data_IF_688353602070
#
_entry.id   IF_688353602070
#
_cell.length_a   1.000
_cell.length_b   1.000
_cell.length_c   1.000
_cell.angle_alpha   90.00
_cell.angle_beta   90.00
_cell.angle_gamma   90.00
#
_symmetry.space_group_name_H-M   'P 1'
#
loop_
_entity.id
_entity.type
_entity.pdbx_description
1 polymer ?
#
# COMPACT_ATOMS: atom_id res chain seq x y z
N UNK A 1 -0.58 17.34 34.32
CA UNK A 1 -0.31 16.32 33.25
C UNK A 1 0.24 15.79 31.91
N UNK A 2 1.44 15.29 31.86
CA UNK A 2 2.29 15.40 31.17
C UNK A 2 1.97 14.47 29.93
N UNK A 3 1.17 15.79 28.57
CA UNK A 3 1.14 15.02 27.78
C UNK A 3 2.11 13.73 26.53
N UNK A 4 1.67 12.56 27.21
CA UNK A 4 2.66 11.63 26.37
C UNK A 4 2.14 11.88 25.23
N UNK A 5 3.93 11.65 24.11
CA UNK A 5 4.03 12.56 22.93
C UNK A 5 3.23 11.19 21.86
N UNK A 6 2.62 12.05 20.63
CA UNK A 6 1.90 10.98 20.05
C UNK A 6 2.59 11.04 18.66
N UNK A 7 2.49 10.18 18.16
CA UNK A 7 2.87 9.52 16.61
C UNK A 7 1.85 9.83 15.21
N UNK A 8 2.88 10.13 14.54
CA UNK A 8 1.70 10.00 12.79
C UNK A 8 2.39 8.54 12.15
N UNK A 9 0.96 8.08 11.72
CA UNK A 9 1.19 7.00 10.80
C UNK A 9 0.22 7.14 9.87
N UNK A 10 0.13 6.52 8.82
CA UNK A 10 -0.40 6.06 7.73
C UNK A 10 -1.86 5.54 8.05
N UNK A 11 -3.03 5.54 7.66
CA UNK A 11 -4.25 4.74 7.80
C UNK A 11 -3.59 3.52 6.74
N UNK A 12 -4.27 2.49 6.93
CA UNK A 12 -4.28 1.63 5.70
C UNK A 12 -4.75 1.88 4.20
N UNK A 13 -6.33 2.72 4.41
CA UNK A 13 -6.21 3.82 3.38
C UNK A 13 -5.48 4.26 2.57
N UNK A 14 -4.40 5.28 3.54
CA UNK A 14 -3.70 6.21 3.21
C UNK A 14 -2.55 5.20 2.55
N UNK A 15 -2.43 4.26 2.99
CA UNK A 15 -1.14 2.87 2.80
C UNK A 15 -1.26 2.87 0.60
N UNK A 16 -2.71 2.43 1.37
CA UNK A 16 -3.08 1.56 -0.11
C UNK A 16 -3.25 2.90 -1.52
N UNK A 17 -3.53 3.83 -1.12
CA UNK A 17 -3.59 5.18 -2.06
C UNK A 17 -2.51 5.26 -2.24
N UNK A 18 -1.49 5.15 -1.19
CA UNK A 18 0.10 5.67 -2.12
C UNK A 18 0.43 5.01 -3.28
N UNK A 19 0.17 3.54 -3.16
CA UNK A 19 -0.09 2.69 -4.52
C UNK A 19 -0.66 2.16 -5.49
N UNK A 20 -1.89 3.03 -5.58
CA UNK A 20 -2.70 3.05 -6.26
C UNK A 20 -2.18 3.68 -8.13
N UNK A 21 -1.45 4.39 -8.08
CA UNK A 21 -0.87 5.03 -9.54
C UNK A 21 0.51 5.49 -9.04
N UNK A 22 1.27 5.71 -10.02
CA UNK A 22 2.15 7.26 -10.25
C UNK A 22 2.06 8.78 -10.31
N UNK A 23 0.87 9.07 -9.88
CA UNK A 23 0.26 10.51 -10.51
C UNK A 23 0.85 10.82 -9.06
N UNK A 24 1.60 12.02 -9.20
CA UNK A 24 2.45 12.90 -8.26
C UNK A 24 1.60 13.97 -7.75
N UNK A 25 1.23 13.78 -6.65
CA UNK A 25 0.30 15.03 -5.62
C UNK A 25 1.04 15.45 -3.99
N UNK A 26 0.76 16.35 -3.95
CA UNK A 26 1.54 16.64 -2.35
C UNK A 26 1.25 15.19 -1.43
N UNK A 27 -0.16 14.82 -1.22
CA UNK A 27 -0.39 13.94 -0.71
C UNK A 27 0.22 12.94 -0.48
N UNK A 28 0.54 12.46 -1.49
CA UNK A 28 1.23 11.33 -1.66
C UNK A 28 3.13 11.63 -1.68
N UNK A 29 3.71 12.79 -1.40
CA UNK A 29 4.34 13.44 -1.66
C UNK A 29 4.92 13.19 0.39
N UNK A 30 3.74 13.33 1.52
CA UNK A 30 3.65 13.04 2.37
C UNK A 30 3.83 11.82 2.52
N UNK A 31 2.67 10.73 2.57
CA UNK A 31 2.90 9.38 2.25
C UNK A 31 4.79 8.84 2.16
N UNK A 32 4.70 8.88 1.04
CA UNK A 32 6.39 8.81 0.77
C UNK A 32 7.46 9.42 1.65
N UNK A 33 7.12 10.29 2.07
CA UNK A 33 8.18 11.04 3.53
C UNK A 33 7.93 10.10 4.23
N UNK A 34 6.86 9.82 4.95
CA UNK A 34 6.05 9.02 6.17
C UNK A 34 6.73 7.59 5.87
N UNK A 35 6.91 6.49 5.03
CA UNK A 35 7.33 5.77 4.86
C UNK A 35 8.84 5.52 4.58
N UNK A 36 9.17 6.49 4.24
CA UNK A 36 10.97 6.12 4.03
C UNK A 36 11.53 6.86 5.54
N UNK A 37 10.84 7.25 6.41
CA UNK A 37 11.55 6.88 8.24
C UNK A 37 11.23 5.44 8.99
N UNK A 38 12.44 5.00 9.58
CA UNK A 38 12.78 4.26 10.38
C UNK A 38 11.29 3.51 11.44
N UNK A 39 10.66 4.98 11.84
CA UNK A 39 9.97 4.54 12.33
C UNK A 39 8.70 5.77 12.43
N UNK A 40 6.90 5.64 13.18
CA UNK A 40 6.10 6.92 13.17
C UNK A 40 6.76 7.96 13.70
N UNK A 41 7.08 9.16 12.80
CA UNK A 41 7.03 10.40 13.88
C UNK A 41 6.33 10.66 15.16
N UNK A 42 7.03 11.50 16.16
CA UNK A 42 6.33 12.49 17.19
C UNK A 42 5.57 13.62 15.85
N UNK A 43 4.38 13.74 16.48
CA UNK A 43 3.43 14.75 16.20
C UNK A 43 3.85 16.06 16.36
N UNK A 44 4.88 16.86 16.02
CA UNK A 44 5.17 18.37 16.28
C UNK A 44 5.65 19.08 15.05
N UNK A 45 5.93 20.30 15.27
CA UNK A 45 5.88 21.12 13.81
C UNK A 45 7.00 21.10 12.94
N UNK A 46 8.04 20.44 14.05
CA UNK A 46 9.49 20.69 12.96
C UNK A 46 8.84 19.01 11.85
N UNK A 47 8.43 18.11 12.81
CA UNK A 47 8.13 16.63 11.64
C UNK A 47 6.86 17.27 10.81
N UNK A 48 5.59 18.13 10.96
CA UNK A 48 4.98 18.67 10.34
C UNK A 48 5.16 19.57 9.19
N UNK A 49 6.59 20.40 9.18
CA UNK A 49 7.03 21.23 8.14
C UNK A 49 7.90 20.58 7.15
N UNK A 50 8.28 19.69 7.79
CA UNK A 50 9.03 18.35 6.72
C UNK A 50 7.99 17.58 6.03
N UNK A 51 7.07 16.76 6.62
CA UNK A 51 6.38 15.70 6.19
C UNK A 51 4.80 16.74 5.21
N UNK A 52 4.92 18.11 5.66
CA UNK A 52 4.14 18.56 4.50
C UNK A 52 4.91 19.47 3.62
N UNK A 53 5.88 19.74 3.84
CA UNK A 53 6.76 21.11 2.91
C UNK A 53 6.81 22.03 2.80
N UNK A 54 6.38 22.35 3.96
CA UNK A 54 5.45 24.33 4.15
C UNK A 54 5.99 24.74 5.32
N UNK A 55 6.66 25.54 5.71
CA UNK A 55 7.05 26.12 6.91
C UNK A 55 5.80 27.21 7.18
N UNK A 56 5.16 27.72 6.14
CA UNK A 56 3.77 28.56 6.45
C UNK A 56 2.53 27.61 7.66
N UNK A 57 2.59 28.64 8.32
CA UNK A 57 0.93 27.64 9.53
C UNK A 57 -0.22 27.97 9.06
N UNK A 58 -0.74 28.42 8.52
CA UNK A 58 -2.30 28.56 7.65
C UNK A 58 -2.10 27.11 6.79
N UNK A 59 -0.98 27.10 6.09
CA UNK A 59 -1.04 26.09 5.16
C UNK A 59 -0.40 24.55 5.66
N UNK A 60 0.34 24.51 7.01
CA UNK A 60 0.09 23.61 7.10
C UNK A 60 -1.03 23.25 7.83
N UNK A 61 -1.80 23.78 8.47
CA UNK A 61 -2.90 23.73 9.04
C UNK A 61 -4.01 23.16 8.08
N UNK A 62 -4.04 23.58 7.09
CA UNK A 62 -4.94 23.23 5.60
C UNK A 62 -4.15 22.18 5.12
N UNK A 63 -3.21 21.76 4.55
CA UNK A 63 -2.64 20.41 4.12
C UNK A 63 -3.00 19.01 5.37
N UNK A 64 -2.79 19.35 6.66
CA UNK A 64 -2.74 18.39 7.70
C UNK A 64 -4.59 18.12 7.60
N UNK A 65 -5.33 18.83 7.70
CA UNK A 65 -7.07 18.76 7.53
C UNK A 65 -7.60 18.00 6.38
N UNK A 66 -6.74 18.35 5.18
CA UNK A 66 -7.13 17.72 4.18
C UNK A 66 -6.55 16.24 4.07
N UNK A 67 -5.51 16.27 4.75
CA UNK A 67 -4.99 14.67 4.38
C UNK A 67 -6.05 13.70 5.75
N UNK A 68 -6.25 14.66 6.86
CA UNK A 68 -7.66 13.84 7.67
C UNK A 68 -8.88 13.48 7.18
N UNK A 69 -9.28 14.68 5.85
CA UNK A 69 -10.15 14.29 5.80
C UNK A 69 -10.89 13.11 4.65
N UNK A 70 -9.24 13.27 3.96
CA UNK A 70 -9.00 12.21 2.94
C UNK A 70 -8.77 10.39 3.74
N UNK A 71 -8.94 10.62 5.04
CA UNK A 71 -8.16 9.72 6.10
C UNK A 71 -7.10 9.19 5.31
N UNK A 72 -6.24 9.87 4.93
CA UNK A 72 -4.57 9.36 4.70
C UNK A 72 -3.77 8.79 6.04
N UNK A 73 -4.00 10.08 7.20
CA UNK A 73 -3.09 10.21 8.60
C UNK A 73 -4.21 9.71 9.71
N UNK A 74 -3.36 9.13 10.55
CA UNK A 74 -3.53 8.91 12.10
C UNK A 74 -2.62 9.23 12.91
N UNK A 75 -3.63 9.19 14.25
CA UNK A 75 -2.53 9.66 15.12
C UNK A 75 -2.90 8.28 15.95
N UNK A 76 -1.48 7.88 16.44
CA UNK A 76 -1.38 6.97 17.67
C UNK A 76 -0.41 7.33 18.70
N UNK A 77 -0.64 6.43 19.80
CA UNK A 77 -0.04 6.75 21.10
C UNK A 77 1.37 6.41 21.50
N UNK A 78 1.73 5.70 20.89
CA UNK A 78 2.67 4.30 20.86
C UNK A 78 3.34 4.83 19.63
N UNK A 79 4.80 4.88 19.52
CA UNK A 79 5.74 4.97 18.66
C UNK A 79 5.74 3.05 17.58
N UNK A 80 5.29 3.07 16.35
CA UNK A 80 5.70 2.09 15.60
C UNK A 80 6.72 2.38 14.57
N UNK A 81 7.75 1.38 15.03
CA UNK A 81 8.65 1.23 13.82
C UNK A 81 8.89 0.84 12.50
N UNK A 82 9.47 0.66 11.55
CA UNK A 82 9.49 -0.22 10.69
C UNK A 82 9.84 -0.99 10.89
N UNK A 83 9.00 -2.02 9.63
CA UNK A 83 9.58 -3.73 9.95
C UNK A 83 10.49 -4.01 9.42
N UNK A 84 11.71 -4.73 10.43
CA UNK A 84 13.26 -4.75 10.21
C UNK A 84 13.28 -6.00 9.80
N UNK A 85 14.25 -6.17 8.77
CA UNK A 85 14.76 -7.55 8.90
C UNK A 85 14.63 -7.98 7.33
N UNK A 86 14.71 -9.06 6.88
CA UNK A 86 14.37 -9.80 5.75
C UNK A 86 13.25 -9.81 4.97
N UNK A 87 13.35 -9.16 3.99
CA UNK A 87 12.29 -9.17 3.20
C UNK A 87 10.74 -10.08 2.86
N UNK A 88 11.53 -12.00 2.93
CA UNK A 88 10.58 -12.57 2.77
C UNK A 88 10.39 -13.23 3.97
N UNK A 89 11.08 -12.64 4.75
CA UNK A 89 10.87 -13.07 6.52
C UNK A 89 9.67 -12.45 7.19
N UNK A 90 9.69 -10.86 6.40
CA UNK A 90 8.03 -10.70 7.01
C UNK A 90 7.05 -10.63 6.24
N UNK A 91 7.10 -10.35 4.50
CA UNK A 91 6.05 -10.95 3.76
C UNK A 91 5.40 -12.11 4.31
N UNK A 92 6.33 -13.26 4.98
CA UNK A 92 5.85 -14.74 5.12
C UNK A 92 4.42 -14.69 6.94
N UNK A 93 5.20 -13.73 7.42
CA UNK A 93 4.61 -13.65 8.46
C UNK A 93 2.80 -12.79 8.07
N UNK A 94 3.25 -11.90 7.24
CA UNK A 94 2.14 -10.99 7.08
C UNK A 94 0.97 -11.43 5.99
N UNK A 95 1.34 -11.95 5.16
CA UNK A 95 0.61 -13.02 3.82
C UNK A 95 -0.84 -13.30 4.29
N UNK A 96 -0.67 -14.00 5.32
CA UNK A 96 -1.82 -15.06 5.93
C UNK A 96 -3.27 -14.30 5.92
N UNK A 97 -2.93 -12.51 6.88
CA UNK A 97 -3.71 -11.67 6.89
C UNK A 97 -4.93 -11.39 5.93
N UNK A 98 -4.07 -11.43 5.02
CA UNK A 98 -5.13 -10.73 3.78
C UNK A 98 -6.44 -10.84 2.79
N UNK A 99 -6.75 -12.54 3.41
CA UNK A 99 -8.18 -12.95 3.42
C UNK A 99 -8.24 -13.89 4.49
N UNK A 100 -9.37 -14.23 4.55
CA UNK A 100 -10.18 -15.63 4.80
C UNK A 100 -9.86 -17.00 4.66
N UNK A 101 -9.62 -17.21 3.60
CA UNK A 101 -8.67 -18.19 2.53
C UNK A 101 -7.42 -18.46 2.67
N UNK A 102 -6.43 -17.21 3.54
CA UNK A 102 -5.05 -17.29 3.60
C UNK A 102 -4.21 -17.59 2.58
N UNK A 103 -5.18 -17.18 1.36
CA UNK A 103 -4.40 -17.65 -0.24
C UNK A 103 -3.95 -16.78 -0.72
N UNK A 104 -2.61 -15.97 -1.06
CA UNK A 104 -2.26 -14.40 -0.96
C UNK A 104 -0.58 -15.00 -1.64
N UNK A 105 -0.78 -13.76 -2.53
CA UNK A 105 0.51 -14.26 -3.45
C UNK A 105 1.21 -12.67 -3.80
N UNK A 106 2.76 -12.17 -3.57
CA UNK A 106 2.88 -11.29 -3.73
C UNK A 106 3.97 -11.54 -5.04
N UNK A 107 3.76 -10.44 -6.23
CA UNK A 107 4.71 -11.35 -7.58
C UNK A 107 5.30 -10.04 -7.79
N UNK A 108 6.19 -9.73 -8.37
CA UNK A 108 6.85 -7.60 -9.38
C UNK A 108 6.02 -8.28 -10.95
N UNK A 109 6.29 -7.38 -11.31
CA UNK A 109 5.57 -7.33 -12.72
C UNK A 109 6.32 -7.87 -13.87
N UNK A 110 7.74 -8.82 -13.38
CA UNK A 110 8.29 -9.73 -14.32
C UNK A 110 7.69 -11.32 -14.28
N UNK A 111 7.08 -11.25 -13.45
CA UNK A 111 6.53 -12.59 -12.94
C UNK A 111 6.61 -13.56 -11.62
N UNK A 112 7.90 -12.88 -11.25
CA UNK A 112 8.80 -13.63 -9.83
C UNK A 112 8.02 -13.42 -8.92
N UNK A 113 7.54 -14.69 -8.04
CA UNK A 113 7.00 -14.61 -6.84
C UNK A 113 8.14 -14.76 -5.93
N UNK A 114 7.60 -13.41 -5.34
CA UNK A 114 8.67 -12.67 -3.69
C UNK A 114 8.16 -13.38 -3.03
N UNK A 115 6.34 -13.65 -2.41
CA UNK A 115 5.93 -14.41 -1.22
C UNK A 115 4.71 -14.87 -1.93
N UNK A 116 4.69 -16.09 -1.61
CA UNK A 116 3.43 -16.93 -1.17
C UNK A 116 2.92 -17.91 -0.49
N UNK A 117 1.70 -17.38 0.59
CA UNK A 117 0.94 -18.19 1.70
C UNK A 117 -0.53 -18.93 1.05
N UNK A 118 -0.53 -20.28 1.16
CA UNK A 118 -1.60 -20.75 1.11
C UNK A 118 -1.63 -22.00 -0.64
N UNK A 119 -1.16 -21.00 -1.43
CA UNK A 119 -1.14 -21.66 -2.98
C UNK A 119 0.05 -22.70 -3.32
N UNK A 120 -0.35 -23.66 -3.83
CA UNK A 120 0.65 -24.69 -3.83
C UNK A 120 1.84 -24.24 -5.12
N UNK A 121 3.04 -25.07 -5.21
CA UNK A 121 4.00 -24.00 -5.88
C UNK A 121 3.65 -23.99 -7.47
N UNK A 122 3.29 -25.01 -7.72
CA UNK A 122 2.49 -24.75 -9.38
C UNK A 122 1.65 -23.93 -9.65
N UNK A 123 0.58 -23.97 -8.81
CA UNK A 123 -0.23 -22.98 -8.38
C UNK A 123 0.14 -21.37 -8.01
N UNK A 124 1.51 -20.94 -7.55
CA UNK A 124 2.17 -20.05 -7.34
C UNK A 124 3.11 -19.08 -8.61
N UNK A 125 3.71 -20.23 -9.57
CA UNK A 125 4.28 -19.71 -10.45
C UNK A 125 3.11 -19.10 -11.56
N UNK A 126 2.48 -20.02 -11.59
CA UNK A 126 1.06 -19.90 -12.50
C UNK A 126 0.29 -18.33 -12.58
N UNK A 127 0.18 -18.37 -11.16
CA UNK A 127 -0.36 -16.84 -10.53
C UNK A 127 0.21 -15.70 -10.67
N UNK A 128 1.57 -16.03 -10.50
CA UNK A 128 2.89 -14.68 -10.53
C UNK A 128 2.76 -14.38 -12.29
N UNK A 129 3.10 -15.50 -12.72
CA UNK A 129 3.10 -15.33 -14.80
C UNK A 129 1.86 -14.07 -14.94
N UNK A 130 0.45 -14.51 -14.74
CA UNK A 130 -0.68 -14.12 -14.73
C UNK A 130 -0.55 -12.70 -14.13
N UNK A 131 -0.28 -12.60 -12.49
CA UNK A 131 -0.08 -11.28 -12.88
C UNK A 131 0.81 -10.17 -13.13
N UNK A 132 2.39 -10.39 -13.50
CA UNK A 132 3.02 -9.86 -14.91
C UNK A 132 2.28 -9.76 -15.99
N UNK A 133 1.09 -10.24 -16.70
CA UNK A 133 0.39 -9.58 -17.27
C UNK A 133 -0.34 -8.72 -17.47
N UNK A 134 -1.22 -8.89 -16.05
CA UNK A 134 -2.20 -8.06 -16.05
C UNK A 134 -1.49 -6.40 -15.44
N UNK A 135 -0.45 -6.63 -14.63
CA UNK A 135 0.55 -5.53 -14.31
C UNK A 135 0.52 -5.08 -15.25
N UNK A 136 1.35 -5.71 -16.94
CA UNK A 136 1.19 -5.19 -18.05
C UNK A 136 -0.29 -4.52 -18.49
N UNK A 137 -1.28 -4.91 -18.94
CA UNK A 137 -2.65 -5.12 -18.83
C UNK A 137 -2.76 -2.96 -18.36
N UNK A 138 -3.07 -3.23 -16.60
CA UNK A 138 -3.13 -2.40 -16.01
C UNK A 138 -2.51 -0.55 -16.14
N UNK A 139 -0.80 -1.29 -16.27
CA UNK A 139 -0.08 0.01 -17.04
C UNK A 139 -0.53 0.68 -18.28
N UNK A 140 -0.91 0.12 -19.67
CA UNK A 140 -1.19 0.35 -20.41
C UNK A 140 -3.06 0.49 -20.38
N UNK A 141 -3.62 0.45 -19.68
CA UNK A 141 -5.07 1.00 -19.33
C UNK A 141 -5.15 2.18 -18.19
N UNK A 142 -4.45 2.00 -17.54
CA UNK A 142 -5.19 2.80 -15.79
C UNK A 142 -5.25 4.11 -16.62
N UNK A 143 -4.72 5.11 -17.33
CA UNK A 143 -5.37 6.32 -17.49
C UNK A 143 -6.35 6.46 -18.26
N UNK A 144 -6.89 5.51 -19.26
CA UNK A 144 -8.13 5.42 -19.80
C UNK A 144 -9.15 5.23 -18.89
N UNK A 145 -9.09 4.03 -18.23
CA UNK A 145 -9.66 3.75 -17.22
C UNK A 145 -10.51 4.62 -16.19
N UNK A 146 -9.49 5.83 -15.57
CA UNK A 146 -9.43 6.14 -14.43
C UNK A 146 -10.07 7.77 -15.65
N UNK A 147 -9.68 8.44 -16.73
CA UNK A 147 -10.36 9.47 -16.94
C UNK A 147 -11.28 8.94 -17.76
N UNK A 148 -11.56 8.35 -18.64
CA UNK A 148 -13.29 7.85 -19.49
C UNK A 148 -13.74 7.24 -18.46
N UNK A 149 -13.78 6.60 -17.90
CA UNK A 149 -14.55 5.42 -17.10
C UNK A 149 -14.99 6.11 -15.69
N UNK A 150 -14.16 6.53 -15.36
CA UNK A 150 -14.43 7.48 -14.04
C UNK A 150 -14.10 6.46 -12.82
N UNK A 151 -13.28 5.18 -13.07
CA UNK A 151 -13.57 3.79 -12.15
C UNK A 151 -12.11 3.82 -11.83
N UNK A 152 -11.81 4.53 -10.42
CA UNK A 152 -10.15 4.50 -9.38
C UNK A 152 -9.94 3.17 -9.17
N UNK A 153 -10.27 1.95 -10.24
CA UNK A 153 -10.30 0.44 -8.88
C UNK A 153 -8.63 0.25 -9.75
N UNK A 154 -8.03 0.30 -9.03
CA UNK A 154 -6.34 -0.71 -9.45
C UNK A 154 -7.03 -2.23 -9.47
N UNK A 155 -7.66 -2.72 -9.39
CA UNK A 155 -8.20 -4.38 -9.51
C UNK A 155 -8.74 -4.74 -10.11
N UNK A 156 -8.12 -6.12 -10.57
CA UNK A 156 -8.94 -6.98 -11.41
C UNK A 156 -9.44 -8.13 -10.97
N UNK A 157 -10.07 -9.16 -11.38
CA UNK A 157 -10.39 -10.05 -10.41
C UNK A 157 -11.30 -11.32 -11.53
N UNK A 158 -10.93 -12.51 -11.64
CA UNK A 158 -11.60 -13.26 -12.00
C UNK A 158 -12.89 -14.00 -10.80
N UNK A 159 -14.02 -13.94 -11.31
CA UNK A 159 -15.63 -13.89 -10.72
C UNK A 159 -16.24 -15.47 -11.20
N UNK A 160 -16.59 -15.63 -10.37
CA UNK A 160 -17.79 -16.64 -10.27
C UNK A 160 -18.80 -16.38 -11.07
N UNK A 161 -19.79 -17.25 -11.97
CA UNK A 161 -20.84 -16.84 -12.52
C UNK A 161 -21.73 -15.61 -11.28
N UNK A 162 -21.84 -15.65 -10.31
CA UNK A 162 -22.63 -14.69 -8.91
C UNK A 162 -21.65 -13.68 -8.79
N UNK A 163 -20.73 -13.46 -9.29
CA UNK A 163 -20.38 -12.65 -9.66
C UNK A 163 -19.00 -12.11 -8.14
N UNK A 164 -18.95 -13.12 -7.47
CA UNK A 164 -17.92 -12.95 -6.54
C UNK A 164 -16.64 -13.13 -6.85
N UNK A 165 -15.59 -12.51 -6.50
CA UNK A 165 -14.20 -12.62 -6.29
C UNK A 165 -13.35 -13.98 -6.18
N UNK A 166 -13.32 -14.89 -7.25
CA UNK A 166 -12.35 -16.23 -7.11
C UNK A 166 -10.87 -15.83 -6.63
N UNK A 167 -10.80 -14.63 -7.69
CA UNK A 167 -9.12 -14.74 -7.57
C UNK A 167 -9.13 -13.32 -7.70
N UNK A 168 -8.56 -12.22 -7.15
CA UNK A 168 -8.33 -11.02 -7.47
C UNK A 168 -7.01 -10.64 -7.57
N UNK A 169 -6.34 -9.58 -7.84
CA UNK A 169 -5.34 -9.10 -8.43
C UNK A 169 -5.13 -7.76 -8.47
N UNK A 170 -4.15 -6.89 -7.03
CA UNK A 170 -3.90 -5.44 -7.17
C UNK A 170 -2.82 -5.07 -7.17
N UNK A 171 -2.58 -4.34 -8.34
CA UNK A 171 -1.34 -3.85 -9.15
C UNK A 171 -1.23 -2.90 -7.75
N UNK A 172 0.23 -2.65 -7.20
CA UNK A 172 0.74 -1.77 -6.43
C UNK A 172 2.08 -1.42 -6.40
N UNK A 173 1.51 0.01 -6.96
CA UNK A 173 2.71 0.79 -7.29
C UNK A 173 3.89 1.28 -6.43
N UNK A 174 5.21 1.23 -6.88
CA UNK A 174 5.98 1.67 -5.31
C UNK A 174 6.93 2.27 -6.34
N UNK A 175 6.77 3.66 -6.76
CA UNK A 175 7.79 4.11 -8.18
C UNK A 175 7.43 3.52 -9.35
N UNK A 176 8.92 3.14 -9.79
CA UNK A 176 8.87 2.46 -10.78
C UNK A 176 8.48 1.47 -10.81
N UNK A 177 8.27 0.61 -9.79
CA UNK A 177 8.13 -0.75 -9.61
C UNK A 177 6.79 -1.17 -9.38
N UNK A 178 6.14 -1.79 -10.18
CA UNK A 178 4.94 -2.52 -9.83
C UNK A 178 4.73 -3.67 -9.59
N UNK A 179 4.52 -4.40 -8.31
CA UNK A 179 4.55 -5.77 -7.46
C UNK A 179 2.46 -5.77 -8.03
N UNK A 180 2.03 -7.14 -7.64
CA UNK A 180 1.03 -7.67 -7.83
C UNK A 180 0.82 -8.59 -6.67
N UNK A 181 -0.23 -7.88 -6.06
CA UNK A 181 -0.90 -8.62 -4.67
C UNK A 181 -2.49 -9.54 -5.08
N UNK A 182 -2.05 -10.50 -5.38
CA UNK A 182 -3.00 -11.85 -5.70
C UNK A 182 -3.49 -12.42 -4.70
N UNK A 183 -4.70 -12.31 -4.44
CA UNK A 183 -5.76 -12.88 -3.08
C UNK A 183 -6.58 -13.54 -3.54
N UNK A 184 -6.72 -15.15 -3.24
CA UNK A 184 -8.34 -16.18 -3.37
C UNK A 184 -9.24 -15.09 -2.12
N UNK A 185 -10.57 -14.50 -2.51
CA UNK A 185 -11.53 -14.44 -2.18
C UNK A 185 -11.47 -12.90 -1.81
N UNK A 186 -12.46 -12.37 -0.30
CA UNK A 186 -12.40 -11.10 -0.53
C UNK A 186 -10.75 -10.77 0.10
N UNK A 187 -10.92 -9.36 -0.14
CA UNK A 187 -9.35 -8.76 0.64
C UNK A 187 -9.62 -8.31 1.46
N UNK A 188 -8.64 -8.68 2.93
CA UNK A 188 -9.11 -7.48 4.22
C UNK A 188 -7.63 -6.10 4.19
N UNK A 189 -7.68 -5.18 3.23
CA UNK A 189 -6.84 -4.45 3.36
C UNK A 189 -6.94 -2.85 4.80
N UNK A 190 -8.19 -3.08 4.98
CA UNK A 190 -8.54 -2.36 6.68
C UNK A 190 -7.58 -2.63 7.58
N UNK A 191 -6.53 -2.80 7.63
CA UNK A 191 -5.78 -3.30 8.93
C UNK A 191 -4.37 -3.11 8.61
N UNK A 192 -3.76 -3.18 9.88
CA UNK A 192 -2.13 -2.70 10.21
C UNK A 192 -1.16 -3.53 9.07
N UNK A 193 -1.35 -4.39 8.49
CA UNK A 193 -1.02 -5.51 7.69
C UNK A 193 -0.85 -4.71 6.59
N UNK A 194 -1.70 -4.21 5.93
CA UNK A 194 -1.13 -2.87 4.64
C UNK A 194 -0.61 -1.77 4.80
N UNK A 195 -0.42 -1.55 6.28
CA UNK A 195 0.18 -0.22 6.16
C UNK A 195 1.84 -1.04 6.29
N UNK A 196 2.17 -2.11 7.13
CA UNK A 196 3.21 -3.13 7.14
C UNK A 196 4.05 -3.35 5.74
N UNK A 197 3.23 -3.50 4.76
CA UNK A 197 3.33 -4.45 3.07
C UNK A 197 3.93 -3.48 2.61
N UNK A 198 3.20 -2.28 2.62
CA UNK A 198 3.25 -1.08 1.56
C UNK A 198 5.04 -0.75 2.53
N UNK A 199 5.04 -0.40 3.52
CA UNK A 199 6.38 -0.04 4.34
C UNK A 199 7.24 -0.91 3.91
N UNK A 200 7.36 -2.02 4.11
CA UNK A 200 8.21 -2.89 3.79
C UNK A 200 8.81 -3.08 2.00
N UNK A 201 7.54 -2.60 1.00
CA UNK A 201 8.03 -2.28 -0.22
C UNK A 201 8.64 -1.21 -0.24
N UNK A 202 8.12 -0.08 0.43
CA UNK A 202 9.06 1.36 -0.23
C UNK A 202 9.90 1.28 0.80
N UNK A 203 10.10 1.00 1.60
CA UNK A 203 11.94 1.05 2.00
C UNK A 203 12.80 0.18 1.37
N UNK A 204 12.56 -0.70 0.53
CA UNK A 204 13.26 -1.85 -0.70
C UNK A 204 13.43 -1.23 -1.61
N UNK A 205 12.53 -0.53 -2.47
CA UNK A 205 12.12 -0.63 -3.80
C UNK A 205 11.73 0.91 -3.93
N UNK A 206 11.09 1.84 -2.60
CA UNK A 206 11.18 3.13 -3.08
C UNK A 206 12.25 4.62 -2.96
N UNK A 207 13.51 3.74 -2.93
CA UNK A 207 14.44 4.70 -3.55
C UNK A 207 14.42 4.86 -4.55
#
# INVERSE_FOLDING_TARGET
MSEHPKYLLPTPAGAYYLTQDNTENWQKGVLKRLFSLPASPVLNNATLTFLLDTTDKDNLVYKLEECQKLQLLQVIEQEILAPAGHLENNLKKLMHVFSKKQKVLLSDSQGFCIANHGFPAEMSEEISVLSADIAIMHKRRAIKINEKLGLNSQAWSIVDASGNSCLGFWPLNINDEVFVLAIEGVPFFNQAAMISLVWILYLRYGN
#
